data_IF_881068586963
#
_entry.id   IF_881068586963
#
_cell.length_a   1.000
_cell.length_b   1.000
_cell.length_c   1.000
_cell.angle_alpha   90.00
_cell.angle_beta   90.00
_cell.angle_gamma   90.00
#
_symmetry.space_group_name_H-M   'P 1'
#
loop_
_entity.id
_entity.type
_entity.pdbx_description
1 polymer ?
#
# COMPACT_ATOMS: atom_id res chain seq x y z
N UNK A 1 3.98 2.78 -25.11
CA UNK A 1 3.40 3.58 -25.44
C UNK A 1 2.68 4.14 -24.01
N UNK A 2 2.60 5.52 -23.39
CA UNK A 2 1.16 5.61 -22.22
C UNK A 2 -0.06 5.49 -22.75
N UNK A 3 -0.38 5.12 -22.08
CA UNK A 3 -1.68 5.29 -22.40
C UNK A 3 -2.70 6.59 -21.72
N UNK A 4 -3.17 7.70 -22.66
CA UNK A 4 -3.77 8.67 -21.77
C UNK A 4 -4.94 8.17 -21.43
N UNK A 5 -4.86 9.06 -20.06
CA UNK A 5 -6.58 8.40 -18.91
C UNK A 5 -7.51 9.72 -19.58
N UNK A 6 -8.34 9.04 -19.43
CA UNK A 6 -9.88 9.92 -19.89
C UNK A 6 -10.46 10.47 -18.73
N UNK A 7 -11.32 11.61 -18.98
CA UNK A 7 -11.68 13.01 -17.64
C UNK A 7 -12.01 12.25 -16.68
N UNK A 8 -12.86 11.05 -16.90
CA UNK A 8 -13.25 10.29 -16.00
C UNK A 8 -12.22 9.43 -15.06
N UNK A 9 -11.43 9.15 -15.65
CA UNK A 9 -10.34 8.15 -15.09
C UNK A 9 -9.54 9.34 -14.32
N UNK A 10 -8.99 10.16 -14.67
CA UNK A 10 -8.34 11.10 -13.67
C UNK A 10 -9.54 11.64 -12.75
N UNK A 11 -10.70 11.61 -13.06
CA UNK A 11 -11.33 12.51 -11.90
C UNK A 11 -11.53 11.46 -10.58
N UNK A 12 -11.69 9.68 -10.73
CA UNK A 12 -11.26 8.64 -10.47
C UNK A 12 -10.32 8.81 -9.41
N UNK A 13 -8.74 8.39 -10.27
CA UNK A 13 -7.90 8.76 -9.47
C UNK A 13 -7.48 10.00 -8.53
N UNK A 14 -8.19 10.97 -8.97
CA UNK A 14 -7.77 12.20 -7.63
C UNK A 14 -8.51 11.88 -6.74
N UNK A 15 -9.91 11.35 -7.10
CA UNK A 15 -10.86 11.13 -5.99
C UNK A 15 -9.90 10.41 -4.76
N UNK A 16 -9.39 9.08 -5.17
CA UNK A 16 -8.84 8.45 -4.72
C UNK A 16 -7.86 8.71 -3.51
N UNK A 17 -7.00 9.49 -4.33
CA UNK A 17 -5.86 10.16 -3.31
C UNK A 17 -6.40 11.35 -2.48
N UNK A 18 -7.31 11.96 -3.00
CA UNK A 18 -7.53 12.79 -1.97
C UNK A 18 -8.05 12.05 -0.62
N UNK A 19 -9.22 10.75 -0.74
CA UNK A 19 -9.85 10.26 0.25
C UNK A 19 -8.48 9.01 0.94
N UNK A 20 -7.57 9.00 0.39
CA UNK A 20 -6.64 8.43 0.91
C UNK A 20 -5.98 9.20 1.93
N UNK A 21 -5.03 10.60 0.95
CA UNK A 21 -4.76 11.78 1.93
C UNK A 21 -5.12 12.20 3.17
N UNK A 22 -6.96 11.98 3.21
CA UNK A 22 -7.66 11.57 4.67
C UNK A 22 -7.17 11.00 5.54
N UNK A 23 -7.18 9.36 4.77
CA UNK A 23 -6.76 8.15 5.99
C UNK A 23 -5.35 8.14 6.36
N UNK A 24 -4.53 9.52 5.37
CA UNK A 24 -3.07 9.34 5.84
C UNK A 24 -2.96 10.16 7.47
N UNK A 25 -3.58 11.47 6.96
CA UNK A 25 -3.47 12.33 7.97
C UNK A 25 -4.19 12.04 9.71
N UNK A 26 -5.28 11.11 9.16
CA UNK A 26 -5.47 10.64 10.69
C UNK A 26 -4.62 9.40 10.83
N UNK A 27 -3.74 8.55 10.68
CA UNK A 27 -2.72 8.17 11.26
C UNK A 27 -1.53 9.06 11.61
N UNK A 28 -1.20 10.26 10.71
CA UNK A 28 -0.12 10.91 10.86
C UNK A 28 -0.39 11.88 12.04
N UNK A 29 -1.73 12.44 12.52
CA UNK A 29 -1.78 12.61 13.68
C UNK A 29 -2.14 11.94 14.69
N UNK A 30 -2.18 10.63 15.17
CA UNK A 30 -1.99 10.00 16.06
C UNK A 30 -0.65 10.12 16.74
N UNK A 31 -0.53 10.14 18.25
CA UNK A 31 0.73 10.29 18.87
C UNK A 31 1.61 9.11 18.87
N UNK A 32 3.16 8.35 18.80
CA UNK A 32 3.28 7.49 18.76
C UNK A 32 2.74 6.13 19.64
N UNK A 33 2.60 6.51 20.63
CA UNK A 33 1.94 5.63 21.54
C UNK A 33 0.85 5.25 21.36
N UNK A 34 -0.44 5.83 20.89
CA UNK A 34 -1.44 5.45 20.38
C UNK A 34 -1.08 4.46 19.50
N UNK A 35 -0.29 5.39 17.97
CA UNK A 35 -0.40 3.93 17.11
C UNK A 35 0.47 3.06 17.20
N UNK A 36 1.38 2.75 18.64
CA UNK A 36 1.62 1.34 19.29
C UNK A 36 0.54 0.35 19.56
N UNK A 37 -0.14 1.58 20.28
CA UNK A 37 -1.57 0.13 21.06
C UNK A 37 -2.60 -0.03 19.96
N UNK A 38 -2.47 0.89 18.85
CA UNK A 38 -3.60 0.40 17.55
C UNK A 38 -3.32 -1.10 17.11
N UNK A 39 -1.78 -0.47 16.96
CA UNK A 39 -1.21 -1.36 15.92
C UNK A 39 -1.23 -2.75 16.39
N UNK A 40 -1.35 -2.70 18.05
CA UNK A 40 -1.27 -4.32 18.49
C UNK A 40 -2.24 -4.89 18.82
N UNK A 41 -3.23 -4.20 18.06
CA UNK A 41 -4.62 -4.68 18.31
C UNK A 41 -4.98 -5.34 17.00
N UNK A 42 -4.30 -5.72 15.84
CA UNK A 42 -4.42 -5.92 14.58
C UNK A 42 -3.48 -6.87 14.22
N UNK A 43 -3.38 -7.94 13.30
CA UNK A 43 -2.90 -8.96 12.83
C UNK A 43 -3.15 -9.34 11.23
N UNK A 44 -2.86 -8.22 10.42
CA UNK A 44 -3.18 -8.55 9.42
C UNK A 44 -1.94 -9.02 8.35
N UNK A 45 -1.79 -10.10 7.43
CA UNK A 45 -1.07 -10.88 7.05
C UNK A 45 -1.49 -10.69 5.16
N UNK A 46 -0.38 -10.43 4.63
CA UNK A 46 -0.73 -10.85 3.15
C UNK A 46 -0.72 -12.36 2.82
N UNK A 47 -1.45 -12.54 1.50
CA UNK A 47 -1.62 -13.47 1.17
C UNK A 47 -0.20 -14.79 1.04
N UNK A 48 0.92 -14.01 0.61
CA UNK A 48 2.21 -14.56 1.15
C UNK A 48 2.43 -15.14 2.24
N UNK A 49 2.00 -14.83 3.30
CA UNK A 49 2.24 -14.99 5.09
C UNK A 49 3.66 -13.76 5.38
N UNK A 50 3.81 -12.33 4.69
CA UNK A 50 4.16 -11.86 5.29
C UNK A 50 3.82 -10.58 6.14
N UNK A 51 4.21 -9.78 6.96
CA UNK A 51 3.58 -8.97 8.36
C UNK A 51 3.23 -7.77 7.38
N UNK A 52 2.55 -7.13 7.48
CA UNK A 52 2.45 -5.25 7.39
C UNK A 52 2.75 -4.20 8.26
N UNK A 53 3.58 -3.49 7.66
CA UNK A 53 4.15 -2.15 8.55
C UNK A 53 2.91 -1.78 9.44
N UNK A 54 3.43 -0.80 10.65
CA UNK A 54 2.51 -0.47 11.58
C UNK A 54 1.59 0.34 10.86
N UNK A 55 2.04 1.51 10.14
CA UNK A 55 1.28 2.06 9.26
C UNK A 55 0.71 1.57 8.74
N UNK A 56 0.79 0.53 7.57
CA UNK A 56 -0.17 0.40 6.72
C UNK A 56 -1.33 -0.83 7.65
N UNK A 57 -0.78 -1.60 8.80
CA UNK A 57 -1.75 -1.98 9.03
C UNK A 57 -2.82 -1.10 10.03
N UNK A 58 -2.32 0.25 10.22
CA UNK A 58 -3.46 1.02 10.76
C UNK A 58 -4.51 2.04 9.70
N UNK A 59 -3.37 1.38 8.25
CA UNK A 59 -4.02 2.39 7.42
C UNK A 59 -5.47 1.04 6.55
N UNK A 60 -5.20 0.10 7.19
CA UNK A 60 -6.04 -1.44 6.60
C UNK A 60 -7.26 -1.23 7.72
N UNK A 61 -7.11 -0.99 9.22
CA UNK A 61 -8.06 -1.29 9.94
C UNK A 61 -9.05 -0.08 9.59
N UNK A 62 -8.10 1.02 9.59
CA UNK A 62 -9.22 2.33 9.19
C UNK A 62 -10.03 1.97 8.13
N UNK A 63 -9.80 1.31 7.14
CA UNK A 63 -10.73 0.84 5.83
C UNK A 63 -11.94 -0.55 5.87
N UNK A 64 -11.03 -1.72 6.60
CA UNK A 64 -11.55 -2.72 6.77
C UNK A 64 -11.24 -3.19 8.22
N UNK A 65 -11.53 -3.19 8.97
CA UNK A 65 -11.03 -3.58 10.03
C UNK A 65 -10.97 -4.98 10.05
N UNK A 66 -11.91 -5.61 10.17
CA UNK A 66 -11.91 -7.27 9.76
C UNK A 66 -11.60 -8.13 9.12
N UNK A 67 -10.41 -7.35 7.99
CA UNK A 67 -9.69 -7.81 7.48
C UNK A 67 -8.72 -9.00 8.18
N UNK A 68 -8.25 -10.20 7.49
CA UNK A 68 -7.39 -11.05 8.04
C UNK A 68 -6.34 -11.38 7.09
N UNK A 69 -6.70 -12.13 6.13
CA UNK A 69 -5.71 -12.10 5.23
C UNK A 69 -5.69 -10.85 3.35
N UNK A 70 -4.46 -10.61 2.94
CA UNK A 70 -5.01 -9.77 1.81
C UNK A 70 -3.58 -9.87 0.82
N UNK A 71 -3.88 -9.22 -0.40
CA UNK A 71 -2.95 -9.14 -1.11
C UNK A 71 -3.23 -8.07 -2.42
N UNK A 72 -2.16 -8.02 -3.50
CA UNK A 72 -2.41 -7.28 -4.50
C UNK A 72 -2.85 -8.00 -5.29
N UNK A 73 -3.48 -7.63 -6.88
CA UNK A 73 -4.66 -8.24 -7.61
C UNK A 73 -3.70 -9.29 -8.42
N UNK A 74 -2.51 -9.07 -8.19
CA UNK A 74 -0.98 -10.08 -9.01
C UNK A 74 -0.86 -11.08 -7.62
N UNK A 75 -0.64 -10.73 -6.42
CA UNK A 75 -0.35 -11.27 -5.49
C UNK A 75 -1.26 -12.69 -5.39
N UNK A 76 -2.56 -12.58 -5.63
CA UNK A 76 -3.46 -13.32 -5.28
C UNK A 76 -3.87 -14.18 -6.64
N UNK A 77 -3.41 -13.74 -7.95
CA UNK A 77 -3.23 -14.40 -8.70
C UNK A 77 -2.01 -15.72 -9.00
N UNK A 78 -0.76 -15.12 -8.09
CA UNK A 78 0.09 -16.20 -7.67
C UNK A 78 -0.38 -17.20 -7.25
N UNK A 79 -1.62 -17.09 -5.98
CA UNK A 79 -1.93 -18.36 -5.42
C UNK A 79 -3.28 -18.42 -6.34
N UNK A 80 -3.41 -18.92 -7.12
CA UNK A 80 -4.85 -19.38 -7.91
C UNK A 80 -6.12 -18.72 -7.67
N UNK A 81 -5.89 -17.91 -7.10
CA UNK A 81 -6.75 -16.83 -6.89
C UNK A 81 -7.13 -15.65 -7.72
N UNK A 82 -8.57 -15.25 -8.10
CA UNK A 82 -8.55 -13.65 -9.19
C UNK A 82 -9.67 -13.01 -8.24
N UNK A 83 -9.21 -11.54 -8.28
CA UNK A 83 -10.22 -10.77 -7.19
C UNK A 83 -11.18 -10.80 -8.14
N UNK A 84 -12.21 -10.49 -7.83
CA UNK A 84 -13.70 -10.51 -8.63
C UNK A 84 -14.05 -8.89 -8.64
N UNK A 85 -14.83 -8.60 -9.68
CA UNK A 85 -15.24 -7.15 -10.68
C UNK A 85 -15.85 -7.11 -9.26
N UNK A 86 -15.83 -5.60 -8.43
CA UNK A 86 -16.92 -4.87 -7.34
C UNK A 86 -15.79 -5.55 -6.01
N UNK A 87 -14.97 -6.01 -6.07
CA UNK A 87 -14.42 -6.15 -4.64
C UNK A 87 -13.73 -4.79 -4.04
N UNK A 88 -13.87 -4.76 -2.67
CA UNK A 88 -13.28 -3.47 -1.78
C UNK A 88 -12.07 -3.15 -1.92
N UNK A 89 -10.95 -2.52 -2.43
CA UNK A 89 -9.95 -2.47 -2.22
C UNK A 89 -9.33 -1.54 -0.77
N UNK A 90 -8.60 -1.67 -0.88
CA UNK A 90 -8.44 -1.06 0.99
C UNK A 90 -6.64 -0.31 -0.39
N UNK A 91 -6.30 0.97 0.29
CA UNK A 91 -5.46 2.07 -0.13
C UNK A 91 -4.47 1.55 1.10
N UNK A 92 -2.84 1.25 0.63
CA UNK A 92 -1.54 1.41 1.47
C UNK A 92 -0.89 2.01 0.87
N UNK A 93 0.53 2.14 2.00
CA UNK A 93 1.61 2.78 1.18
C UNK A 93 2.14 1.83 0.84
N UNK A 94 2.76 1.59 -0.62
CA UNK A 94 3.93 1.02 -1.01
C UNK A 94 5.22 1.40 -1.37
N UNK A 95 6.38 1.31 -1.10
CA UNK A 95 7.97 1.99 -1.14
C UNK A 95 8.26 1.69 -2.52
N UNK A 96 8.40 2.45 -3.37
CA UNK A 96 9.18 2.44 -5.03
C UNK A 96 10.41 2.11 -4.68
N UNK A 97 11.48 1.98 -4.45
CA UNK A 97 12.34 1.77 -4.58
C UNK A 97 12.68 1.17 -5.66
N UNK A 98 14.29 1.49 -6.47
CA UNK A 98 14.66 1.14 -7.16
C UNK A 98 15.79 0.66 -6.82
N UNK A 99 16.46 0.28 -6.50
CA UNK A 99 17.33 0.58 -5.77
C UNK A 99 18.73 -0.34 -6.63
N UNK A 100 17.84 -0.95 -6.63
CA UNK A 100 18.92 -1.93 -7.11
C UNK A 100 20.37 -1.85 -7.71
N UNK A 101 19.70 -1.84 -8.59
CA UNK A 101 20.74 -1.26 -9.24
C UNK A 101 21.02 -0.61 -9.72
N UNK A 102 20.76 -0.19 -9.83
CA UNK A 102 21.87 0.56 -10.04
C UNK A 102 23.44 0.66 -9.56
N UNK A 103 23.03 0.12 -8.48
CA UNK A 103 23.88 0.39 -7.65
C UNK A 103 25.07 0.24 -7.77
N UNK A 104 24.72 -1.19 -8.24
CA UNK A 104 26.12 -1.61 -8.50
C UNK A 104 26.99 -1.37 -8.69
N UNK A 105 27.35 -0.96 -9.84
CA UNK A 105 28.47 -0.94 -10.28
C UNK A 105 28.93 0.16 -9.49
N UNK A 106 29.08 1.14 -9.13
CA UNK A 106 29.85 1.81 -8.72
C UNK A 106 29.81 1.81 -7.66
N UNK A 107 29.33 1.49 -6.70
CA UNK A 107 28.92 1.81 -5.66
C UNK A 107 28.76 2.80 -4.98
N UNK A 108 29.32 3.56 -5.56
CA UNK A 108 28.87 4.64 -5.17
C UNK A 108 27.15 5.23 -5.07
N UNK A 109 26.94 4.84 -5.63
CA UNK A 109 26.28 4.79 -6.13
C UNK A 109 25.07 4.50 -4.99
N UNK A 110 25.29 4.49 -4.50
CA UNK A 110 24.23 4.43 -3.63
C UNK A 110 23.69 4.55 -3.63
N UNK A 111 23.94 6.19 -3.57
CA UNK A 111 23.43 6.84 -2.99
C UNK A 111 21.99 6.58 -3.73
N UNK A 112 21.92 5.97 -4.56
CA UNK A 112 20.76 6.42 -5.26
C UNK A 112 19.72 6.23 -4.47
N UNK A 113 20.10 5.34 -3.43
CA UNK A 113 18.78 4.91 -2.75
C UNK A 113 18.33 6.06 -1.79
N UNK A 114 18.26 6.97 -2.16
CA UNK A 114 17.60 8.30 -1.54
C UNK A 114 16.74 8.10 -2.49
N UNK A 115 16.61 8.16 -3.50
CA UNK A 115 15.22 8.80 -4.18
C UNK A 115 14.30 7.15 -4.30
N UNK A 116 14.04 6.99 -2.84
CA UNK A 116 12.91 6.06 -2.34
C UNK A 116 11.91 6.56 -2.31
N UNK A 117 10.92 6.45 -2.70
CA UNK A 117 10.10 7.06 -2.48
C UNK A 117 8.90 6.20 -2.44
N UNK A 118 7.35 6.92 -2.08
CA UNK A 118 5.96 5.48 -1.89
C UNK A 118 5.03 5.61 -2.86
N UNK A 119 4.64 5.03 -2.77
CA UNK A 119 3.56 5.14 -3.74
C UNK A 119 1.91 4.47 -3.01
N UNK A 120 0.93 4.96 -3.82
CA UNK A 120 0.13 3.95 -2.89
C UNK A 120 -0.42 2.55 -3.51
N UNK A 121 -1.09 1.63 -3.00
CA UNK A 121 -1.23 0.71 -4.23
C UNK A 121 -2.58 0.10 -3.19
N UNK A 122 -3.55 -0.76 -3.51
CA UNK A 122 -4.23 -1.34 -3.35
C UNK A 122 -4.60 -2.75 -2.90
N UNK A 123 -4.80 -3.58 -2.19
CA UNK A 123 -4.88 -5.21 -1.80
C UNK A 123 -6.36 -5.02 -1.51
N UNK A 124 -6.59 -6.11 -1.53
CA UNK A 124 -8.01 -6.97 -1.20
C UNK A 124 -7.85 -8.21 0.06
N UNK A 125 -9.02 -8.46 0.54
CA UNK A 125 -9.31 -9.16 1.53
C UNK A 125 -10.19 -10.08 0.25
N UNK A 126 -9.94 -11.27 0.12
CA UNK A 126 -10.96 -12.11 -1.06
C UNK A 126 -11.02 -13.64 -0.46
#
# INVERSE_FOLDING_TARGET
>A
MKRELTPDQIAKRDARRAAFKVLWKKVADMPPAQRMAETAQYRFTSCDGASYSGVNTLLIALQFRQATVLGGFRQWLKHGRAVRKGEHGISIWIPIGRKEKSVSQDGAESTSTDKVGFSTGTIFDI
#
